data_IF_082827601093
#
_entry.id   IF_082827601093
#
_cell.length_a   1.000
_cell.length_b   1.000
_cell.length_c   1.000
_cell.angle_alpha   90.00
_cell.angle_beta   90.00
_cell.angle_gamma   90.00
#
_symmetry.space_group_name_H-M   'P 1'
#
loop_
_entity.id
_entity.type
_entity.pdbx_description
1 polymer ?
#
# COMPACT_ATOMS: atom_id res chain seq x y z
N UNK A 1 7.98 -25.07 -6.01
CA UNK A 1 7.39 -23.63 -6.53
C UNK A 1 6.36 -23.56 -5.07
N UNK A 2 6.82 -21.99 -4.51
CA UNK A 2 5.49 -21.68 -3.53
C UNK A 2 4.81 -20.74 -4.25
N UNK A 3 3.45 -21.44 -3.66
CA UNK A 3 1.92 -21.26 -4.32
C UNK A 3 1.79 -20.01 -3.68
N UNK A 4 1.13 -18.94 -3.97
CA UNK A 4 1.01 -17.92 -3.78
C UNK A 4 -0.89 -17.87 -3.67
N UNK A 5 -1.49 -17.95 -2.72
CA UNK A 5 -2.78 -17.90 -2.48
C UNK A 5 -3.54 -16.73 -3.72
N UNK A 6 -4.60 -16.78 -4.24
CA UNK A 6 -5.24 -15.81 -4.70
C UNK A 6 -5.56 -14.36 -3.66
N UNK A 7 -5.60 -13.43 -3.93
CA UNK A 7 -5.52 -12.08 -3.13
C UNK A 7 -6.88 -11.79 -3.04
N UNK A 8 -7.87 -12.25 -3.41
CA UNK A 8 -9.17 -12.12 -3.91
C UNK A 8 -10.19 -13.03 -3.45
N UNK A 9 -10.03 -13.72 -2.30
CA UNK A 9 -9.99 -15.14 -2.15
C UNK A 9 -11.36 -14.89 -1.16
N UNK A 10 -11.99 -13.86 -0.52
CA UNK A 10 -12.70 -13.24 0.33
C UNK A 10 -11.89 -13.20 2.16
N UNK A 11 -11.01 -13.55 2.38
CA UNK A 11 -10.15 -13.28 3.21
C UNK A 11 -9.12 -11.91 3.25
N UNK A 12 -8.53 -11.67 4.49
CA UNK A 12 -8.00 -10.42 4.84
C UNK A 12 -6.81 -11.26 4.20
N UNK A 13 -6.03 -10.13 3.52
CA UNK A 13 -4.48 -9.82 2.88
C UNK A 13 -3.77 -8.75 3.21
N UNK A 14 -2.51 -8.87 3.75
CA UNK A 14 -1.54 -8.31 3.78
C UNK A 14 -0.50 -7.96 2.63
N UNK A 15 -0.72 -6.58 2.17
CA UNK A 15 0.09 -6.40 0.90
C UNK A 15 1.09 -5.03 1.40
N UNK A 16 2.29 -5.38 1.09
CA UNK A 16 3.14 -3.91 1.09
C UNK A 16 4.29 -4.00 -0.27
N UNK A 17 4.05 -2.77 -1.03
CA UNK A 17 4.95 -2.35 -1.96
C UNK A 17 5.95 -1.36 -1.62
N UNK A 18 7.37 -2.39 -1.72
CA UNK A 18 8.54 -1.23 -1.67
C UNK A 18 9.45 -1.02 -2.72
N UNK A 19 9.68 0.04 -2.94
CA UNK A 19 10.56 0.38 -4.51
C UNK A 19 11.61 1.59 -3.57
N UNK A 20 13.18 1.41 -4.13
CA UNK A 20 14.19 1.94 -3.91
C UNK A 20 14.20 3.07 -5.30
N UNK A 21 14.07 4.29 -4.99
CA UNK A 21 14.35 5.44 -6.09
C UNK A 21 16.01 5.58 -6.41
N UNK A 22 16.85 6.21 -7.54
CA UNK A 22 16.31 6.20 -8.60
C UNK A 22 16.37 5.00 -9.23
N UNK A 23 17.58 4.06 -9.15
CA UNK A 23 17.45 2.42 -9.30
C UNK A 23 16.87 1.14 -8.00
N UNK A 24 16.16 0.45 -8.20
CA UNK A 24 15.59 -0.79 -7.78
C UNK A 24 14.91 -1.56 -8.28
N UNK A 25 15.09 -2.74 -7.82
CA UNK A 25 13.43 -3.67 -8.05
C UNK A 25 12.42 -2.84 -7.23
N UNK A 26 10.98 -3.26 -7.52
CA UNK A 26 9.73 -3.05 -7.26
C UNK A 26 9.50 -4.44 -6.32
N UNK A 27 9.40 -4.69 -4.84
CA UNK A 27 9.23 -5.87 -4.31
C UNK A 27 7.73 -5.53 -3.76
N UNK A 28 6.76 -6.46 -4.15
CA UNK A 28 5.98 -6.71 -3.77
C UNK A 28 5.37 -7.90 -2.62
N UNK A 29 4.96 -7.61 -1.23
CA UNK A 29 4.81 -8.72 -0.39
C UNK A 29 3.09 -9.26 -0.14
N UNK A 30 2.81 -9.94 0.05
CA UNK A 30 1.44 -10.75 0.31
C UNK A 30 1.79 -11.64 1.42
N UNK A 31 1.31 -11.34 2.70
CA UNK A 31 1.07 -11.96 4.17
C UNK A 31 2.53 -12.65 4.24
N UNK A 32 3.28 -11.44 4.12
CA UNK A 32 4.91 -12.02 4.61
C UNK A 32 5.64 -12.67 3.72
N UNK A 33 5.46 -13.25 2.61
CA UNK A 33 5.79 -13.89 1.33
C UNK A 33 6.14 -13.01 0.25
N UNK A 34 7.25 -13.17 0.02
CA UNK A 34 8.23 -11.88 -0.92
C UNK A 34 7.22 -12.79 -2.39
N UNK A 35 6.53 -11.89 -2.89
CA UNK A 35 6.25 -11.35 -4.60
C UNK A 35 7.10 -11.69 -4.75
N UNK A 36 6.89 -11.74 -6.30
CA UNK A 36 8.17 -11.62 -8.00
C UNK A 36 8.55 -10.26 -7.83
N UNK A 37 9.71 -10.09 -7.98
CA UNK A 37 10.10 -8.86 -8.53
C UNK A 37 9.76 -8.39 -9.85
N UNK A 38 9.14 -7.85 -10.03
CA UNK A 38 8.42 -7.56 -10.95
C UNK A 38 9.39 -6.37 -11.89
N UNK A 39 10.07 -6.53 -12.67
CA UNK A 39 11.41 -6.07 -13.22
C UNK A 39 10.63 -4.86 -14.01
N UNK A 40 8.97 -5.23 -14.99
CA UNK A 40 8.63 -4.35 -15.47
C UNK A 40 7.69 -3.08 -15.17
N UNK A 41 7.36 -3.17 -13.72
CA UNK A 41 6.94 -1.56 -12.90
C UNK A 41 8.27 -1.27 -11.98
N UNK A 42 9.63 -1.77 -12.47
CA UNK A 42 10.53 -0.62 -12.40
C UNK A 42 10.68 0.45 -12.44
N UNK A 43 10.35 0.77 -13.92
CA UNK A 43 9.73 1.67 -14.66
C UNK A 43 9.20 2.67 -14.69
N UNK A 44 7.93 2.34 -13.69
CA UNK A 44 6.58 3.00 -13.90
C UNK A 44 6.30 4.38 -12.88
N UNK A 45 7.82 4.95 -12.09
CA UNK A 45 7.08 5.75 -10.79
C UNK A 45 8.06 6.86 -11.07
N UNK A 46 7.18 7.77 -11.13
CA UNK A 46 7.29 8.93 -10.81
C UNK A 46 7.52 9.50 -9.54
N UNK A 47 8.37 10.36 -9.20
CA UNK A 47 8.16 11.02 -7.87
C UNK A 47 7.09 11.83 -7.93
N UNK A 48 6.68 11.74 -6.52
CA UNK A 48 5.37 12.57 -6.26
C UNK A 48 5.93 14.03 -5.75
N UNK A 49 5.57 15.14 -6.16
CA UNK A 49 6.17 16.13 -5.65
C UNK A 49 5.41 17.02 -4.80
N UNK A 50 4.44 16.04 -4.04
CA UNK A 50 3.61 16.40 -2.78
C UNK A 50 2.42 17.36 -3.19
N UNK A 51 2.06 17.28 -4.49
CA UNK A 51 0.61 17.96 -4.57
C UNK A 51 -0.04 17.13 -5.26
N UNK A 52 0.12 16.01 -5.35
CA UNK A 52 -0.90 15.19 -5.93
C UNK A 52 -1.95 14.28 -4.58
N UNK A 53 -3.28 14.19 -4.91
CA UNK A 53 -3.98 13.38 -4.25
C UNK A 53 -4.11 11.78 -4.20
N UNK A 54 -4.05 11.55 -3.26
CA UNK A 54 -4.19 10.22 -2.97
C UNK A 54 -5.67 9.89 -2.56
N UNK A 55 -5.98 9.35 -3.30
CA UNK A 55 -7.59 8.51 -3.47
C UNK A 55 -7.67 6.52 -2.85
N UNK A 56 -8.05 6.81 -1.88
CA UNK A 56 -8.85 5.44 -1.82
C UNK A 56 -10.00 5.08 -1.91
N UNK A 57 -10.31 4.09 -2.81
CA UNK A 57 -11.55 3.46 -2.76
C UNK A 57 -12.06 3.40 -4.57
N UNK A 58 -11.01 4.30 -5.22
CA UNK A 58 -11.43 4.63 -6.73
C UNK A 58 -10.31 5.03 -7.65
N UNK A 59 -10.33 4.68 -8.74
CA UNK A 59 -9.53 5.42 -9.73
C UNK A 59 -9.53 6.29 -9.78
N UNK A 60 -8.74 7.35 -9.91
CA UNK A 60 -9.22 8.28 -10.64
C UNK A 60 -7.84 8.58 -11.98
N UNK A 61 -8.83 9.00 -13.08
CA UNK A 61 -8.20 9.14 -14.84
C UNK A 61 -7.41 10.79 -14.70
N UNK A 62 -6.62 10.84 -15.76
CA UNK A 62 -5.93 11.95 -15.80
C UNK A 62 -7.21 13.12 -15.94
N UNK A 63 -8.29 12.91 -16.49
CA UNK A 63 -9.82 14.37 -16.74
C UNK A 63 -10.39 14.48 -15.24
N UNK A 64 -9.87 13.88 -14.14
CA UNK A 64 -10.62 13.88 -12.88
C UNK A 64 -12.20 12.63 -12.77
N UNK A 65 -12.24 11.94 -13.69
CA UNK A 65 -13.15 11.52 -13.95
C UNK A 65 -12.80 10.17 -12.86
N UNK A 66 -13.87 9.01 -12.23
CA UNK A 66 -13.66 8.19 -11.39
C UNK A 66 -13.96 6.50 -12.33
N UNK A 67 -13.32 5.58 -12.68
CA UNK A 67 -13.47 4.64 -13.46
C UNK A 67 -12.91 3.28 -12.72
N UNK A 68 -14.15 2.91 -11.70
CA UNK A 68 -14.12 1.25 -11.08
C UNK A 68 -14.03 2.09 -9.75
N UNK A 69 -14.47 0.74 -8.63
CA UNK A 69 -14.69 1.08 -7.26
C UNK A 69 -14.03 -0.17 -6.82
N UNK A 70 -13.19 -0.38 -6.43
CA UNK A 70 -12.85 -1.03 -4.70
C UNK A 70 -13.98 -1.62 -3.90
N UNK A 71 -15.09 -2.78 -4.07
CA UNK A 71 -15.74 -3.23 -2.82
C UNK A 71 -15.10 -4.43 -2.42
N UNK A 72 -15.04 -4.17 -0.67
CA UNK A 72 -14.20 -4.73 0.61
C UNK A 72 -14.02 -3.55 1.48
N UNK A 73 -13.16 -4.09 2.29
CA UNK A 73 -12.48 -3.76 3.55
C UNK A 73 -10.92 -2.96 3.56
N UNK A 74 -10.46 -2.21 3.53
CA UNK A 74 -9.24 -1.82 3.94
C UNK A 74 -9.02 -1.16 5.64
N UNK A 75 -7.90 -1.55 5.89
CA UNK A 75 -7.21 -1.87 7.26
C UNK A 75 -5.31 -1.18 7.25
N UNK A 76 -5.41 -0.61 8.85
CA UNK A 76 -3.71 -0.70 8.70
C UNK A 76 -2.78 -0.04 7.31
N UNK A 77 -3.31 0.86 6.84
CA UNK A 77 -2.68 1.54 5.12
C UNK A 77 -2.21 2.74 5.51
N UNK A 78 -0.83 2.66 5.68
CA UNK A 78 0.26 3.08 5.99
C UNK A 78 1.59 3.51 4.72
N UNK A 79 2.20 4.80 4.51
CA UNK A 79 3.04 5.08 3.58
C UNK A 79 4.20 5.71 4.51
N UNK A 80 5.36 5.50 3.87
CA UNK A 80 6.61 5.81 4.20
C UNK A 80 7.07 6.47 3.48
N UNK A 81 8.12 7.81 3.61
CA UNK A 81 8.86 8.40 2.92
C UNK A 81 10.48 7.49 2.68
N UNK A 82 10.31 6.65 3.41
CA UNK A 82 11.53 5.50 3.10
C UNK A 82 11.41 4.44 2.33
N UNK A 83 12.59 3.90 2.19
CA UNK A 83 12.76 2.16 1.66
C UNK A 83 12.83 1.73 2.61
N UNK A 84 11.46 0.55 2.86
CA UNK A 84 11.74 -0.43 3.52
C UNK A 84 12.21 -2.07 3.27
N UNK A 85 13.29 -2.28 3.73
CA UNK A 85 14.02 -3.76 3.98
C UNK A 85 12.81 -4.53 4.48
N UNK A 86 12.13 -4.83 3.58
CA UNK A 86 10.58 -5.83 4.10
C UNK A 86 11.36 -7.30 5.13
N UNK A 87 12.63 -7.75 4.74
CA UNK A 87 13.29 -9.01 5.25
C UNK A 87 13.60 -8.68 6.55
N UNK A 88 14.12 -7.82 6.82
CA UNK A 88 13.82 -7.34 8.77
C UNK A 88 13.01 -6.73 9.19
N UNK A 89 12.15 -5.98 8.42
CA UNK A 89 11.11 -5.04 9.31
C UNK A 89 10.56 -5.40 9.08
N UNK A 90 9.70 -6.42 8.11
CA UNK A 90 7.93 -6.80 8.02
C UNK A 90 7.52 -7.69 8.70
N UNK A 91 8.59 -8.68 9.31
CA UNK A 91 8.11 -9.59 10.52
C UNK A 91 7.64 -8.93 11.55
N UNK A 92 7.95 -7.47 11.93
CA UNK A 92 7.23 -6.58 12.99
C UNK A 92 5.81 -5.76 13.01
N UNK A 93 6.29 -5.87 11.20
CA UNK A 93 4.66 -4.97 10.65
C UNK A 93 3.31 -5.78 10.98
N UNK A 94 3.83 -7.38 10.76
CA UNK A 94 2.77 -8.39 10.72
C UNK A 94 2.24 -9.10 12.04
N UNK A 95 3.17 -9.01 12.87
CA UNK A 95 3.02 -10.14 13.82
C UNK A 95 3.43 -9.26 15.00
N UNK A 96 3.41 -7.99 15.10
CA UNK A 96 3.76 -7.24 16.94
C UNK A 96 2.72 -5.90 16.69
N UNK A 97 1.39 -6.09 17.63
CA UNK A 97 0.37 -5.42 17.72
C UNK A 97 0.99 -4.18 18.80
N UNK A 98 2.74 -4.29 19.00
CA UNK A 98 3.08 -3.42 19.97
C UNK A 98 4.07 -2.80 18.76
N UNK A 99 4.64 -2.99 18.32
CA UNK A 99 5.46 -2.17 17.47
C UNK A 99 4.72 -1.04 16.67
N UNK A 100 5.82 0.15 17.07
CA UNK A 100 5.57 1.52 16.59
C UNK A 100 5.58 1.90 15.38
N UNK A 101 5.68 1.03 14.29
CA UNK A 101 6.09 0.86 13.15
C UNK A 101 4.83 2.24 12.38
N UNK A 102 4.72 3.28 12.49
CA UNK A 102 3.66 3.63 11.85
C UNK A 102 4.44 4.56 10.40
N UNK A 103 4.05 4.69 9.61
CA UNK A 103 4.00 5.56 8.75
C UNK A 103 3.99 6.90 8.48
N UNK A 104 5.10 7.76 8.53
CA UNK A 104 5.86 9.12 8.33
C UNK A 104 4.92 10.41 7.43
N UNK A 105 4.53 9.77 6.16
CA UNK A 105 3.93 10.36 5.30
C UNK A 105 2.48 10.13 5.35
N UNK A 106 2.02 8.74 5.69
CA UNK A 106 0.54 8.43 6.25
C UNK A 106 0.39 7.01 7.31
N UNK A 107 -0.14 7.90 8.15
CA UNK A 107 -0.43 6.58 9.46
C UNK A 107 -1.73 7.24 9.61
N UNK A 108 -2.06 5.14 9.72
CA UNK A 108 -4.12 4.83 9.15
C UNK A 108 -4.56 5.59 10.73
N UNK A 109 -3.68 6.08 11.77
CA UNK A 109 -4.17 5.89 13.20
C UNK A 109 -4.87 7.29 13.24
N UNK A 110 -4.24 8.15 12.33
CA UNK A 110 -4.53 9.49 12.48
C UNK A 110 -5.12 10.52 10.96
N UNK A 111 -5.71 9.31 10.25
CA UNK A 111 -6.44 9.43 8.83
C UNK A 111 -8.05 9.89 8.97
N UNK A 112 -8.18 9.38 10.12
CA UNK A 112 -9.55 10.33 10.86
C UNK A 112 -9.90 11.26 10.94
N UNK A 113 -8.23 12.24 11.61
CA UNK A 113 -8.33 13.46 11.63
C UNK A 113 -8.06 14.46 10.28
N UNK A 114 -7.03 13.32 9.45
CA UNK A 114 -6.50 14.48 8.61
C UNK A 114 -7.44 14.00 6.63
N UNK A 115 -8.64 13.07 6.94
CA UNK A 115 -9.17 12.68 5.34
C UNK A 115 -10.60 13.25 5.32
N UNK A 116 -10.60 13.20 4.24
CA UNK A 116 -11.98 14.03 3.71
C UNK A 116 -12.81 12.80 3.08
N UNK A 117 -13.82 12.12 3.69
CA UNK A 117 -14.08 10.66 3.57
C UNK A 117 -15.44 11.39 2.43
N UNK A 118 -15.87 10.61 1.04
CA UNK A 118 -17.29 11.32 0.79
C UNK A 118 -17.71 9.76 0.24
N UNK A 119 -18.56 9.67 -0.17
CA UNK A 119 -19.47 9.23 -0.67
C UNK A 119 -19.91 7.62 0.15
N UNK A 120 -20.17 6.40 0.32
CA UNK A 120 -20.30 5.43 0.92
C UNK A 120 -19.29 4.64 1.44
N UNK A 121 -18.80 5.48 2.57
CA UNK A 121 -17.59 4.82 3.28
C UNK A 121 -17.81 5.09 4.47
N UNK A 122 -17.70 3.45 5.48
CA UNK A 122 -17.96 3.13 7.00
C UNK A 122 -16.19 2.89 7.49
N UNK A 123 -16.36 3.82 8.71
CA UNK A 123 -15.67 3.47 9.51
C UNK A 123 -15.65 2.35 10.64
#
# INVERSE_FOLDING_TARGET
AFYIAPINDGHWHHLCLSKKYPKGSLNLFVDSLKGFPDNKAANFVRLFEGREQLILGQRALPNQRLNGSFQGKISHFNIWSRWINISREFMSYTHNCSSRNFGDQVDWRLLGLQSGLRGDVRI
#
